data_IF_981992203097
#
_entry.id   IF_981992203097
#
_cell.length_a   1.000
_cell.length_b   1.000
_cell.length_c   1.000
_cell.angle_alpha   90.00
_cell.angle_beta   90.00
_cell.angle_gamma   90.00
#
_symmetry.space_group_name_H-M   'P 1'
#
loop_
_entity.id
_entity.type
_entity.pdbx_description
1 polymer ?
#
# COMPACT_ATOMS: atom_id res chain seq x y z
N UNK A 1 10.67 15.76 -35.20
CA UNK A 1 9.19 14.81 -34.77
C UNK A 1 9.61 14.15 -33.14
N UNK A 2 11.14 13.55 -33.32
CA UNK A 2 11.75 12.95 -31.84
C UNK A 2 11.66 13.73 -30.81
N UNK A 3 12.38 15.19 -31.30
CA UNK A 3 12.14 15.90 -30.08
C UNK A 3 11.20 16.75 -29.56
N UNK A 4 9.86 17.17 -30.50
CA UNK A 4 9.03 17.34 -29.86
C UNK A 4 8.19 16.39 -28.96
N UNK A 5 8.52 15.12 -29.37
CA UNK A 5 7.52 14.14 -28.35
C UNK A 5 8.77 13.78 -27.39
N UNK A 6 10.22 13.94 -27.19
CA UNK A 6 10.61 13.94 -25.61
C UNK A 6 10.54 15.22 -25.38
N UNK A 7 10.21 16.52 -25.94
CA UNK A 7 9.71 17.71 -24.87
C UNK A 7 8.26 17.31 -24.34
N UNK A 8 7.45 16.64 -24.87
CA UNK A 8 5.82 16.13 -24.29
C UNK A 8 6.52 15.43 -22.81
N UNK A 9 7.55 14.27 -22.75
CA UNK A 9 7.73 13.58 -21.58
C UNK A 9 8.66 14.22 -20.48
N UNK A 10 9.07 15.44 -20.73
CA UNK A 10 9.28 16.24 -19.85
C UNK A 10 8.21 17.01 -18.91
N UNK A 11 7.12 17.30 -19.63
CA UNK A 11 6.15 17.46 -18.92
C UNK A 11 5.37 16.74 -17.49
N UNK A 12 5.30 17.54 -16.78
CA UNK A 12 4.63 16.11 -15.60
C UNK A 12 3.45 15.96 -15.47
N UNK A 13 2.13 16.79 -16.20
CA UNK A 13 1.09 16.34 -16.81
C UNK A 13 1.06 15.43 -17.84
N UNK A 14 1.70 14.94 -18.84
CA UNK A 14 2.03 13.73 -19.47
C UNK A 14 2.34 12.87 -19.15
N UNK A 15 2.99 13.10 -17.63
CA UNK A 15 3.72 11.47 -16.94
C UNK A 15 2.21 11.31 -16.30
N UNK A 16 1.74 12.19 -15.75
CA UNK A 16 0.90 12.09 -15.13
C UNK A 16 -0.44 11.07 -15.53
N UNK A 17 -0.52 11.60 -17.01
CA UNK A 17 -1.96 11.28 -17.68
C UNK A 17 -1.90 9.76 -18.37
N UNK A 18 -0.22 9.79 -18.79
CA UNK A 18 -0.03 8.22 -19.28
C UNK A 18 0.09 7.32 -17.63
N UNK A 19 0.32 7.88 -16.80
CA UNK A 19 -0.21 6.82 -15.48
C UNK A 19 -1.04 6.62 -14.77
N UNK A 20 -2.10 7.69 -15.19
CA UNK A 20 -3.13 7.18 -15.24
C UNK A 20 -3.90 6.09 -16.07
N UNK A 21 -3.90 6.33 -17.50
CA UNK A 21 -4.41 5.33 -18.25
C UNK A 21 -3.67 4.20 -18.46
N UNK A 22 -2.62 4.00 -17.65
CA UNK A 22 -1.66 2.75 -17.55
C UNK A 22 -2.55 2.18 -16.43
N UNK A 23 -3.13 2.66 -14.85
CA UNK A 23 -3.79 2.38 -14.47
C UNK A 23 -5.23 1.88 -14.27
N UNK A 24 -5.74 2.76 -15.43
CA UNK A 24 -6.94 2.18 -15.82
C UNK A 24 -6.79 1.19 -16.38
N UNK A 25 -6.31 0.78 -17.62
CA UNK A 25 -5.76 -0.60 -18.02
C UNK A 25 -5.77 -1.52 -16.78
N UNK A 26 -4.79 -1.40 -15.90
CA UNK A 26 -4.60 -2.09 -14.89
C UNK A 26 -5.70 -2.50 -14.22
N UNK A 27 -6.48 -1.52 -14.08
CA UNK A 27 -7.89 -1.44 -13.02
C UNK A 27 -9.09 -3.00 -13.73
N UNK A 28 -9.25 -2.54 -15.27
CA UNK A 28 -9.76 -3.32 -16.23
C UNK A 28 -9.34 -4.52 -15.92
N UNK A 29 -8.12 -4.59 -15.92
CA UNK A 29 -7.27 -5.93 -16.64
C UNK A 29 -7.54 -7.26 -14.60
N UNK A 30 -7.36 -5.65 -14.11
CA UNK A 30 -7.60 -6.38 -13.03
C UNK A 30 -9.03 -7.52 -12.16
N UNK A 31 -10.19 -6.48 -12.98
CA UNK A 31 -11.37 -7.72 -12.96
C UNK A 31 -11.61 -8.50 -14.00
N UNK A 32 -11.03 -8.73 -15.46
CA UNK A 32 -11.07 -10.05 -15.82
C UNK A 32 -9.94 -10.93 -15.69
N UNK A 33 -8.74 -10.51 -15.05
CA UNK A 33 -8.34 -11.67 -14.23
C UNK A 33 -7.61 -11.28 -13.03
N UNK A 34 -8.60 -11.49 -11.99
CA UNK A 34 -8.67 -11.44 -10.53
C UNK A 34 -7.11 -11.93 -9.91
N UNK A 35 -6.30 -11.53 -9.37
CA UNK A 35 -5.54 -12.12 -8.56
C UNK A 35 -6.19 -11.99 -6.62
N UNK A 36 -6.83 -13.12 -6.49
CA UNK A 36 -7.71 -13.87 -5.29
C UNK A 36 -7.37 -15.14 -4.51
N UNK A 37 -7.25 -15.15 -3.16
CA UNK A 37 -7.06 -16.21 -2.27
C UNK A 37 -8.38 -17.16 -2.91
N UNK A 38 -7.94 -18.69 -2.30
CA UNK A 38 -9.07 -19.57 -2.49
C UNK A 38 -9.53 -20.25 -1.05
N UNK A 39 -9.22 -19.33 0.28
CA UNK A 39 -9.25 -19.62 1.57
C UNK A 39 -10.69 -18.89 1.51
N UNK A 40 -11.43 -18.53 2.61
CA UNK A 40 -12.60 -18.91 3.30
C UNK A 40 -12.99 -17.40 3.68
N UNK A 41 -11.66 -16.49 3.29
CA UNK A 41 -11.92 -15.20 3.92
C UNK A 41 -12.29 -14.74 2.14
N UNK A 42 -12.01 -15.00 1.38
CA UNK A 42 -12.29 -15.12 -0.25
C UNK A 42 -13.64 -15.49 -1.25
N UNK A 43 -14.89 -14.86 -0.27
CA UNK A 43 -15.64 -15.61 -1.54
C UNK A 43 -16.32 -15.34 -2.29
N UNK A 44 -16.80 -16.35 -3.61
CA UNK A 44 -17.14 -15.92 -5.27
C UNK A 44 -18.16 -14.40 -4.86
N UNK A 45 -17.86 -13.72 -5.51
CA UNK A 45 -19.32 -12.36 -5.60
C UNK A 45 -20.34 -12.97 -5.78
N UNK A 46 -20.90 -13.51 -6.30
CA UNK A 46 -22.27 -14.71 -6.38
C UNK A 46 -22.62 -15.20 -4.68
N UNK A 47 -21.77 -15.16 -3.74
CA UNK A 47 -22.12 -15.54 -2.27
C UNK A 47 -22.72 -14.43 -1.84
N UNK A 48 -22.02 -13.13 -1.78
CA UNK A 48 -21.80 -11.92 -1.32
C UNK A 48 -22.92 -10.79 -2.09
N UNK A 49 -23.47 -11.34 -3.33
CA UNK A 49 -24.98 -10.86 -3.55
C UNK A 49 -26.05 -10.63 -2.54
N UNK A 50 -26.69 -11.90 -2.39
CA UNK A 50 -27.40 -11.87 -1.56
C UNK A 50 -27.64 -11.49 -0.56
N UNK A 51 -26.38 -11.28 0.50
CA UNK A 51 -26.44 -10.31 1.82
C UNK A 51 -26.48 -8.87 1.27
N UNK A 52 -26.12 -8.14 0.04
CA UNK A 52 -26.54 -7.41 -0.62
C UNK A 52 -27.77 -6.71 -0.72
N UNK A 53 -28.26 -7.59 -1.29
CA UNK A 53 -29.79 -7.37 -1.62
C UNK A 53 -30.68 -6.97 -0.77
N UNK A 54 -30.68 -6.07 0.30
CA UNK A 54 -31.81 -5.62 1.05
C UNK A 54 -32.80 -4.98 0.19
N UNK A 55 -33.24 -4.05 -0.77
CA UNK A 55 -33.72 -3.65 -1.68
C UNK A 55 -33.58 -4.29 -3.37
N UNK A 56 -34.60 -4.39 -3.97
CA UNK A 56 -35.05 -4.72 -5.93
C UNK A 56 -33.86 -4.04 -6.41
N UNK A 57 -33.48 -2.61 -5.96
CA UNK A 57 -32.99 -2.08 -6.55
C UNK A 57 -31.10 -1.39 -6.54
N UNK A 58 -30.73 -2.84 -5.53
CA UNK A 58 -29.39 -3.24 -5.02
C UNK A 58 -28.68 -3.75 -6.25
N UNK A 59 -29.60 -4.86 -6.62
CA UNK A 59 -29.41 -5.57 -7.53
C UNK A 59 -28.86 -5.12 -9.07
N UNK A 60 -28.89 -3.78 -9.22
CA UNK A 60 -28.98 -3.02 -11.02
C UNK A 60 -27.80 -2.98 -11.55
N UNK A 61 -26.99 -2.57 -10.15
CA UNK A 61 -25.53 -1.75 -10.99
C UNK A 61 -24.11 -3.20 -10.72
N UNK A 62 -24.29 -4.14 -9.58
CA UNK A 62 -23.68 -4.92 -9.88
C UNK A 62 -23.72 -6.18 -10.96
N UNK A 63 -25.03 -6.36 -11.13
CA UNK A 63 -25.70 -7.37 -12.17
C UNK A 63 -25.43 -6.66 -13.51
N UNK A 64 -25.13 -5.44 -13.44
CA UNK A 64 -24.87 -4.95 -14.73
C UNK A 64 -23.19 -5.29 -15.15
N UNK A 65 -22.31 -5.01 -14.46
CA UNK A 65 -21.20 -5.15 -14.19
C UNK A 65 -20.46 -6.22 -14.07
N UNK A 66 -21.02 -7.12 -13.31
CA UNK A 66 -21.00 -9.03 -13.01
C UNK A 66 -20.90 -9.31 -14.60
N UNK A 67 -21.44 -9.10 -15.78
CA UNK A 67 -20.80 -9.88 -17.30
C UNK A 67 -19.74 -9.13 -17.42
N UNK A 68 -19.27 -8.11 -16.90
CA UNK A 68 -17.54 -7.62 -17.43
C UNK A 68 -16.61 -8.04 -16.63
N UNK A 69 -17.34 -8.64 -15.05
CA UNK A 69 -16.21 -9.07 -13.82
C UNK A 69 -15.64 -10.78 -14.46
N UNK A 70 -14.54 -11.24 -14.42
CA UNK A 70 -14.23 -12.64 -14.24
C UNK A 70 -14.87 -13.37 -13.31
N UNK A 71 -15.47 -14.55 -13.86
CA UNK A 71 -16.07 -15.62 -13.36
C UNK A 71 -15.60 -16.13 -11.93
N UNK A 72 -13.98 -16.04 -11.86
CA UNK A 72 -13.44 -16.01 -10.99
C UNK A 72 -13.10 -14.89 -9.82
N UNK A 73 -13.67 -14.06 -9.91
CA UNK A 73 -13.83 -12.64 -9.24
C UNK A 73 -14.12 -13.32 -7.26
N UNK A 74 -13.48 -13.39 -6.71
CA UNK A 74 -13.83 -13.23 -5.79
C UNK A 74 -13.73 -11.52 -4.69
N UNK A 75 -14.31 -11.61 -3.24
CA UNK A 75 -14.27 -10.24 -2.47
C UNK A 75 -13.92 -10.79 -0.89
N UNK A 76 -12.98 -10.05 -0.59
CA UNK A 76 -12.45 -10.76 1.06
C UNK A 76 -13.63 -9.95 1.86
N UNK A 77 -13.39 -11.28 3.24
CA UNK A 77 -14.40 -10.81 4.12
C UNK A 77 -14.64 -9.50 4.80
N UNK A 78 -13.26 -8.95 4.44
CA UNK A 78 -13.33 -6.99 5.47
C UNK A 78 -14.48 -6.12 4.54
N UNK A 79 -14.26 -6.62 2.89
CA UNK A 79 -15.14 -5.96 2.01
C UNK A 79 -16.72 -5.41 2.81
N UNK A 80 -17.29 -6.58 3.09
CA UNK A 80 -18.86 -6.55 3.42
C UNK A 80 -18.97 -4.85 4.27
N UNK A 81 -18.23 -5.10 5.02
CA UNK A 81 -17.81 -3.91 5.98
C UNK A 81 -17.81 -2.38 5.88
N UNK A 82 -16.34 -2.31 4.87
CA UNK A 82 -15.91 -1.09 4.87
C UNK A 82 -17.51 -0.84 3.44
N UNK A 83 -17.78 -1.39 2.55
CA UNK A 83 -19.07 -1.20 2.02
C UNK A 83 -20.14 -0.24 3.02
N UNK A 84 -20.70 -1.53 3.80
CA UNK A 84 -21.42 -0.97 4.53
C UNK A 84 -21.15 0.54 5.89
N UNK A 85 -20.01 0.31 6.00
CA UNK A 85 -19.84 1.81 7.15
C UNK A 85 -19.78 2.84 5.70
N UNK A 86 -19.22 2.35 4.50
CA UNK A 86 -19.31 3.65 3.54
C UNK A 86 -21.07 4.22 3.07
N UNK A 87 -21.67 3.24 3.21
CA UNK A 87 -23.43 3.52 3.18
C UNK A 87 -23.40 4.24 4.42
N UNK A 88 -23.37 4.11 5.27
CA UNK A 88 -23.99 4.04 6.65
C UNK A 88 -22.94 4.67 8.12
N UNK A 89 -22.08 5.78 7.81
CA UNK A 89 -20.93 5.67 9.27
C UNK A 89 -21.57 6.35 10.26
N UNK A 90 -22.36 5.36 11.23
CA UNK A 90 -22.84 5.35 12.40
C UNK A 90 -22.29 4.67 13.60
N UNK A 91 -22.67 4.79 15.05
CA UNK A 91 -22.15 4.56 15.86
C UNK A 91 -22.62 2.73 16.24
N UNK A 92 -23.99 2.54 15.55
CA UNK A 92 -24.35 0.91 15.51
C UNK A 92 -23.45 0.46 15.00
N UNK A 93 -23.06 0.41 13.68
CA UNK A 93 -21.45 -0.61 13.16
C UNK A 93 -20.63 -0.43 13.55
N UNK A 94 -20.22 0.21 14.19
CA UNK A 94 -19.12 -0.02 15.23
C UNK A 94 -19.30 -0.85 16.82
N UNK A 95 -20.65 -0.92 17.14
CA UNK A 95 -20.70 -1.88 18.20
C UNK A 95 -20.50 -3.78 17.58
N UNK A 96 -19.49 -4.01 18.43
CA UNK A 96 -19.24 -5.30 17.92
C UNK A 96 -17.69 -5.89 17.79
N UNK A 97 -17.42 -4.92 17.60
CA UNK A 97 -15.84 -4.70 17.58
C UNK A 97 -14.74 -5.55 15.98
N UNK A 98 -14.50 -4.79 15.12
CA UNK A 98 -13.03 -5.34 14.40
C UNK A 98 -12.79 -3.84 13.65
N UNK A 99 -13.61 -3.24 13.35
CA UNK A 99 -12.79 -1.63 12.36
C UNK A 99 -13.50 -0.33 12.91
N UNK A 100 -13.31 -0.38 14.47
CA UNK A 100 -12.87 1.08 15.32
C UNK A 100 -11.95 1.83 14.83
N UNK A 101 -10.70 0.74 14.42
CA UNK A 101 -9.63 0.86 14.79
C UNK A 101 -8.85 1.45 13.49
N UNK A 102 -9.81 1.35 12.20
CA UNK A 102 -9.35 1.88 10.66
C UNK A 102 -10.18 2.75 10.10
N UNK A 103 -10.61 3.99 10.88
CA UNK A 103 -11.86 4.33 10.38
C UNK A 103 -11.57 5.37 9.14
N UNK A 104 -10.63 5.68 8.11
CA UNK A 104 -10.45 6.48 7.50
C UNK A 104 -10.85 6.00 6.24
N UNK A 105 -10.64 4.81 5.57
CA UNK A 105 -10.85 4.22 4.44
C UNK A 105 -12.21 4.36 4.63
N UNK A 106 -13.29 3.70 5.20
CA UNK A 106 -15.06 3.67 5.42
C UNK A 106 -15.44 5.08 5.29
N UNK A 107 -14.21 6.06 5.88
CA UNK A 107 -14.92 7.60 6.37
C UNK A 107 -14.99 7.83 4.92
N UNK A 108 -13.49 7.83 4.25
CA UNK A 108 -13.85 8.24 2.45
C UNK A 108 -14.31 7.69 1.26
N UNK A 109 -15.25 6.54 1.81
CA UNK A 109 -16.26 6.23 1.12
C UNK A 109 -17.45 7.10 1.20
N UNK A 110 -17.33 6.77 2.65
CA UNK A 110 -18.80 7.48 3.25
C UNK A 110 -18.92 9.20 2.77
N UNK A 111 -17.71 10.04 3.04
CA UNK A 111 -17.74 11.99 2.61
C UNK A 111 -17.79 11.27 1.05
N UNK A 112 -17.72 10.24 0.11
CA UNK A 112 -18.02 10.37 -1.28
C UNK A 112 -19.48 10.45 -1.62
N UNK A 113 -19.64 9.16 -0.87
CA UNK A 113 -21.26 8.86 -1.15
C UNK A 113 -22.34 9.98 -0.59
N UNK A 114 -22.14 10.52 0.43
CA UNK A 114 -22.81 11.72 0.32
C UNK A 114 -23.30 12.92 -0.30
N UNK A 115 -21.60 12.60 -1.27
CA UNK A 115 -21.61 14.26 -2.21
C UNK A 115 -22.87 13.42 -3.63
N UNK A 116 -22.80 11.83 -3.50
CA UNK A 116 -23.38 11.85 -4.88
C UNK A 116 -24.96 11.18 -4.79
N UNK A 117 -25.26 11.24 -3.39
CA UNK A 117 -26.70 11.47 -2.55
C UNK A 117 -27.55 12.29 -3.35
N UNK A 118 -26.87 13.51 -3.51
CA UNK A 118 -27.61 14.42 -4.23
C UNK A 118 -28.08 14.06 -6.01
N UNK A 119 -27.20 13.01 -6.17
CA UNK A 119 -27.60 12.85 -8.10
C UNK A 119 -28.36 11.62 -8.18
N UNK A 120 -27.65 10.25 -7.17
CA UNK A 120 -28.12 8.86 -7.64
C UNK A 120 -28.49 8.32 -6.40
N UNK A 121 -29.85 7.87 -6.13
CA UNK A 121 -30.12 6.77 -4.93
C UNK A 121 -29.12 5.90 -4.41
N UNK A 122 -28.45 5.91 -3.08
CA UNK A 122 -27.46 4.98 -2.32
C UNK A 122 -28.35 4.10 -2.47
N UNK A 123 -26.64 3.09 -3.17
CA UNK A 123 -27.24 1.60 -3.46
C UNK A 123 -25.52 0.96 -2.82
N UNK A 124 -26.10 -0.62 -2.90
CA UNK A 124 -24.33 -1.22 -2.56
C UNK A 124 -23.77 -1.34 -3.75
N UNK A 125 -24.34 -1.28 -4.82
CA UNK A 125 -23.53 -1.49 -6.40
C UNK A 125 -22.67 0.02 -6.73
N UNK A 126 -23.64 1.14 -6.29
CA UNK A 126 -22.96 2.79 -6.35
C UNK A 126 -21.91 2.73 -5.60
N UNK A 127 -22.18 2.16 -4.18
CA UNK A 127 -20.96 2.50 -2.81
C UNK A 127 -19.62 1.68 -3.06
N UNK A 128 -20.12 0.24 -3.84
CA UNK A 128 -18.86 -0.15 -4.30
C UNK A 128 -18.23 0.34 -5.66
N UNK A 129 -18.85 1.22 -6.79
CA UNK A 129 -18.13 1.41 -7.64
C UNK A 129 -17.69 2.98 -6.80
N UNK A 130 -18.07 3.57 -5.73
CA UNK A 130 -17.39 4.94 -5.03
C UNK A 130 -15.90 4.12 -4.58
N UNK A 131 -15.75 2.85 -4.13
CA UNK A 131 -14.80 2.77 -3.22
C UNK A 131 -13.76 2.29 -4.13
N UNK A 132 -14.23 1.62 -5.39
CA UNK A 132 -12.98 1.53 -6.43
C UNK A 132 -12.50 2.34 -7.06
N UNK A 133 -13.64 4.33 -7.12
CA UNK A 133 -13.21 5.04 -7.34
C UNK A 133 -12.27 5.54 -6.45
N UNK A 134 -12.18 5.45 -5.33
CA UNK A 134 -11.26 5.88 -4.21
C UNK A 134 -10.07 5.23 -4.71
N UNK A 135 -10.13 4.01 -4.57
CA UNK A 135 -8.87 3.07 -4.72
C UNK A 135 -8.03 4.00 -5.99
N UNK A 136 -8.66 3.95 -6.86
CA UNK A 136 -8.49 4.11 -8.62
C UNK A 136 -7.68 5.78 -8.06
N UNK A 137 -8.23 6.49 -7.34
CA UNK A 137 -7.71 7.91 -7.17
C UNK A 137 -6.44 8.03 -6.03
N UNK A 138 -6.63 6.84 -5.39
CA UNK A 138 -5.45 6.86 -4.02
C UNK A 138 -4.13 6.24 -4.76
N UNK A 139 -4.04 6.08 -5.51
CA UNK A 139 -3.41 4.67 -6.42
C UNK A 139 -3.05 5.78 -7.14
N UNK A 140 -3.68 6.18 -7.92
CA UNK A 140 -2.94 7.41 -9.17
C UNK A 140 -2.32 8.59 -8.20
N UNK A 141 -2.98 9.02 -7.56
CA UNK A 141 -1.99 10.11 -6.10
C UNK A 141 -0.78 9.79 -5.76
N UNK A 142 -0.69 8.40 -5.21
CA UNK A 142 0.68 7.80 -4.91
C UNK A 142 1.53 7.24 -5.85
N UNK A 143 0.89 7.11 -7.01
CA UNK A 143 1.56 7.06 -8.52
C UNK A 143 3.01 7.62 -8.92
N UNK A 144 1.34 8.98 -8.92
CA UNK A 144 1.97 10.61 -9.38
C UNK A 144 3.02 11.29 -8.64
N UNK A 145 3.01 10.87 -6.67
CA UNK A 145 3.56 11.27 -5.45
C UNK A 145 4.94 10.52 -5.46
N UNK A 146 5.01 9.19 -6.04
CA UNK A 146 6.05 8.52 -6.06
C UNK A 146 6.81 9.20 -6.78
N UNK A 147 6.65 9.14 -8.82
CA UNK A 147 7.09 9.68 -9.73
C UNK A 147 7.96 10.75 -9.12
N UNK A 148 7.78 11.87 -8.62
CA UNK A 148 7.59 13.29 -8.21
C UNK A 148 8.95 13.09 -6.78
N UNK A 149 8.55 11.57 -6.55
CA UNK A 149 9.76 11.73 -5.26
C UNK A 149 10.58 11.23 -5.49
N UNK A 150 10.67 9.93 -6.87
CA UNK A 150 12.27 9.58 -7.35
C UNK A 150 12.27 10.64 -8.07
N UNK A 151 12.23 11.02 -9.14
CA UNK A 151 12.61 12.28 -9.95
C UNK A 151 13.53 13.26 -8.94
N UNK A 152 13.38 13.62 -7.95
CA UNK A 152 13.95 14.10 -7.05
C UNK A 152 15.39 13.29 -6.51
N UNK A 153 14.85 12.46 -6.13
CA UNK A 153 16.07 11.42 -5.54
C UNK A 153 17.23 10.99 -6.97
N UNK A 154 16.68 10.51 -7.90
CA UNK A 154 17.51 9.67 -8.95
C UNK A 154 17.22 10.60 -10.59
N UNK A 155 17.30 9.99 -11.52
CA UNK A 155 16.96 10.27 -12.78
C UNK A 155 15.70 10.30 -13.16
N UNK A 156 14.89 11.31 -14.04
CA UNK A 156 13.85 10.95 -14.84
C UNK A 156 13.61 9.94 -15.09
N UNK A 157 14.65 9.19 -15.64
CA UNK A 157 14.15 7.68 -15.99
C UNK A 157 13.96 6.53 -15.43
N UNK A 158 14.72 6.76 -13.90
CA UNK A 158 13.94 5.83 -12.96
C UNK A 158 13.64 5.91 -12.69
N UNK A 159 12.57 7.26 -12.40
CA UNK A 159 11.53 7.58 -11.66
C UNK A 159 10.29 7.49 -12.40
N UNK A 160 10.58 7.07 -13.99
CA UNK A 160 9.85 6.78 -14.75
C UNK A 160 9.49 5.19 -14.85
N UNK A 161 10.33 4.28 -14.86
CA UNK A 161 10.00 3.05 -15.13
C UNK A 161 10.01 2.58 -13.67
N UNK A 162 10.45 3.18 -12.40
CA UNK A 162 10.01 2.70 -11.25
C UNK A 162 8.18 2.74 -11.00
N UNK A 163 7.92 4.09 -11.51
CA UNK A 163 6.32 4.26 -11.82
C UNK A 163 5.34 3.29 -12.33
N UNK A 164 6.35 2.65 -13.43
CA UNK A 164 5.61 1.40 -14.07
C UNK A 164 6.09 0.55 -13.67
N UNK A 165 6.87 0.03 -12.74
CA UNK A 165 6.82 -1.16 -12.21
C UNK A 165 5.96 -1.10 -10.87
N UNK A 166 5.89 0.21 -10.15
CA UNK A 166 4.70 -0.08 -9.26
C UNK A 166 3.41 -0.12 -9.38
N UNK A 167 2.72 0.68 -10.93
CA UNK A 167 1.59 0.08 -11.47
C UNK A 167 1.44 -1.26 -11.84
N UNK A 168 2.26 -2.05 -12.27
CA UNK A 168 2.41 -3.25 -12.92
C UNK A 168 2.46 -4.15 -11.89
N UNK A 169 2.39 -3.99 -10.19
CA UNK A 169 2.97 -4.88 -9.36
C UNK A 169 1.77 -5.41 -8.89
N UNK A 170 1.92 -6.55 -8.83
CA UNK A 170 0.90 -7.69 -8.45
C UNK A 170 0.07 -7.45 -7.11
N UNK A 171 1.04 -6.29 -6.11
CA UNK A 171 0.24 -5.77 -5.24
C UNK A 171 -1.10 -4.43 -5.82
N UNK A 172 -0.42 -4.05 -6.81
CA UNK A 172 -1.73 -2.99 -7.02
C UNK A 172 -2.50 -3.82 -8.04
N UNK A 173 -2.04 -4.73 -8.74
CA UNK A 173 -3.67 -5.29 -8.91
C UNK A 173 -4.14 -6.23 -8.72
N UNK A 174 -3.81 -7.07 -7.19
CA UNK A 174 -5.15 -7.59 -6.20
C UNK A 174 -5.51 -6.23 -5.74
N UNK A 175 -5.34 -5.54 -5.19
CA UNK A 175 -6.09 -4.64 -4.77
C UNK A 175 -6.96 -3.40 -5.13
N UNK A 176 -6.11 -3.05 -6.23
CA UNK A 176 -6.74 -2.06 -7.64
C UNK A 176 -8.26 -1.94 -7.51
N UNK A 177 -8.68 -3.54 -7.65
CA UNK A 177 -10.19 -3.87 -7.48
C UNK A 177 -10.91 -4.21 -6.45
N UNK A 178 -10.10 -4.05 -5.49
CA UNK A 178 -10.92 -4.51 -4.22
C UNK A 178 -10.94 -3.26 -2.97
N UNK A 179 -12.17 -3.27 -2.63
CA UNK A 179 -12.69 -2.00 -1.44
C UNK A 179 -11.84 -1.88 0.03
N UNK A 180 -10.57 -2.16 -0.07
CA UNK A 180 -9.35 -2.30 0.76
C UNK A 180 -8.83 -1.12 1.17
N UNK A 181 -8.31 -0.85 2.65
CA UNK A 181 -7.41 0.14 3.12
C UNK A 181 -6.18 -0.01 2.49
N UNK A 182 -5.92 -1.20 1.51
CA UNK A 182 -4.52 -1.57 1.18
C UNK A 182 -3.96 -0.49 0.13
N UNK A 183 -4.74 0.37 -0.74
CA UNK A 183 -4.72 1.40 -1.46
C UNK A 183 -4.28 2.62 -0.66
N UNK A 184 -4.78 2.96 0.14
CA UNK A 184 -4.85 4.12 0.98
C UNK A 184 -3.50 3.77 1.68
N UNK A 185 -3.06 2.61 1.79
CA UNK A 185 -1.55 2.27 2.92
C UNK A 185 -0.07 2.62 1.82
N UNK A 186 -0.55 2.40 0.45
CA UNK A 186 0.56 2.70 -0.35
C UNK A 186 0.60 4.10 -0.61
N UNK A 187 -0.89 4.54 -1.07
CA UNK A 187 -0.53 6.19 -0.84
C UNK A 187 0.22 7.05 0.54
N UNK A 188 -0.10 6.50 1.52
CA UNK A 188 0.02 6.91 2.97
C UNK A 188 1.57 7.11 3.28
N UNK A 189 2.40 5.22 2.26
CA UNK A 189 3.81 5.49 2.79
C UNK A 189 4.72 6.33 1.50
N UNK A 190 3.81 6.26 0.48
CA UNK A 190 4.85 7.17 -0.49
C UNK A 190 4.50 8.90 0.08
N UNK A 191 3.81 9.45 0.18
CA UNK A 191 3.54 10.57 0.65
C UNK A 191 4.00 10.79 2.02
N UNK A 192 4.00 10.26 2.44
CA UNK A 192 5.29 9.95 4.22
C UNK A 192 6.55 10.65 3.77
N UNK A 193 6.85 9.42 2.79
CA UNK A 193 8.38 10.17 2.28
C UNK A 193 8.81 11.41 1.62
N UNK A 194 7.36 11.44 0.84
CA UNK A 194 7.60 12.73 0.28
C UNK A 194 7.37 14.09 1.00
N UNK A 195 6.54 13.99 1.77
CA UNK A 195 6.91 15.15 2.63
C UNK A 195 8.02 14.92 3.69
N UNK A 196 8.35 13.83 4.03
CA UNK A 196 9.65 14.13 4.86
C UNK A 196 11.21 14.43 4.06
N UNK A 197 10.71 14.64 2.80
CA UNK A 197 11.49 14.79 1.87
C UNK A 197 11.57 16.65 1.93
N UNK A 198 10.54 17.07 1.68
CA UNK A 198 10.12 17.83 1.42
C UNK A 198 10.51 19.05 2.55
N UNK A 199 10.14 18.59 4.01
CA UNK A 199 10.47 18.84 5.27
C UNK A 199 12.22 19.06 5.61
N UNK A 200 12.98 18.08 5.15
CA UNK A 200 14.46 17.78 5.33
C UNK A 200 15.03 19.10 4.10
N UNK A 201 14.37 19.35 3.03
CA UNK A 201 15.07 20.08 2.11
C UNK A 201 14.80 21.55 3.04
N UNK A 202 13.80 22.06 3.26
CA UNK A 202 13.55 23.20 4.04
C UNK A 202 12.64 23.12 4.98
N UNK A 203 13.55 22.86 6.73
CA UNK A 203 13.04 22.01 7.60
C UNK A 203 12.13 23.73 8.00
N UNK A 204 10.52 23.53 9.02
CA UNK A 204 9.87 24.51 9.20
C UNK A 204 8.94 23.85 10.40
N UNK A 205 8.60 24.51 11.93
CA UNK A 205 7.98 24.11 12.38
C UNK A 205 6.60 23.66 11.82
N UNK A 206 5.70 24.88 10.91
CA UNK A 206 4.70 24.98 10.16
C UNK A 206 4.52 23.74 9.61
N UNK A 207 5.59 23.29 8.74
CA UNK A 207 5.60 22.44 7.88
C UNK A 207 5.51 20.93 8.67
N UNK A 208 6.31 20.73 9.82
CA UNK A 208 6.65 19.82 10.76
C UNK A 208 5.14 19.11 11.49
N UNK A 209 3.95 20.55 11.82
CA UNK A 209 3.08 20.04 12.19
C UNK A 209 2.12 19.52 11.08
N UNK A 210 2.40 19.96 9.93
CA UNK A 210 1.70 19.51 8.98
C UNK A 210 1.68 18.35 8.53
N UNK A 211 3.04 18.02 8.91
CA UNK A 211 3.70 16.51 8.07
C UNK A 211 3.23 15.19 9.60
N UNK A 212 3.19 15.93 10.28
CA UNK A 212 2.58 15.65 11.95
C UNK A 212 0.73 15.13 12.24
N UNK A 213 0.37 15.74 11.06
CA UNK A 213 -1.10 15.74 11.54
C UNK A 213 -1.42 14.39 10.49
N UNK A 214 -0.58 14.99 9.34
CA UNK A 214 -0.81 14.00 7.93
C UNK A 214 -1.12 12.79 7.94
N UNK A 215 0.41 12.35 8.62
CA UNK A 215 0.73 11.05 9.62
C UNK A 215 -0.28 10.81 10.16
N UNK A 216 -0.46 11.89 11.17
CA UNK A 216 -1.38 10.81 12.39
C UNK A 216 -2.85 10.70 11.58
N UNK A 217 -3.48 11.51 10.39
CA UNK A 217 -4.38 11.14 9.82
C UNK A 217 -4.60 9.68 8.72
N UNK A 218 -3.08 9.86 8.14
CA UNK A 218 -2.87 8.26 8.00
C UNK A 218 -2.93 6.71 8.89
N UNK A 219 -2.46 7.11 10.05
CA UNK A 219 -2.69 6.11 11.30
C UNK A 219 -4.37 5.93 11.42
N UNK A 220 -5.53 6.41 11.33
CA UNK A 220 -6.80 6.46 11.48
C UNK A 220 -6.97 5.20 10.29
N UNK A 221 -6.24 5.37 9.18
CA UNK A 221 -6.30 4.22 7.96
C UNK A 221 -6.29 2.60 8.24
N UNK A 222 -4.92 2.94 8.81
CA UNK A 222 -4.63 1.45 9.75
C UNK A 222 -3.30 1.50 10.74
N UNK A 223 -3.26 1.39 11.76
CA UNK A 223 -1.91 1.74 12.51
C UNK A 223 -0.30 1.19 12.22
N UNK A 224 -0.27 2.06 11.48
CA UNK A 224 1.36 1.42 11.08
C UNK A 224 2.34 2.51 11.97
N UNK A 225 2.47 2.29 13.02
CA UNK A 225 3.44 3.36 14.04
C UNK A 225 5.19 3.11 13.59
N UNK A 226 5.40 1.80 12.37
CA UNK A 226 6.84 1.72 12.01
C UNK A 226 7.14 2.86 11.02
N UNK A 227 6.00 3.77 10.86
CA UNK A 227 6.57 5.05 10.32
C UNK A 227 6.65 6.59 10.61
N UNK A 228 6.03 6.35 11.78
CA UNK A 228 6.12 7.18 12.82
C UNK A 228 7.32 6.81 13.81
N UNK A 229 7.80 5.72 13.82
CA UNK A 229 9.29 5.38 15.02
C UNK A 229 10.42 5.43 14.07
N UNK A 230 10.03 5.25 12.65
CA UNK A 230 11.27 5.38 11.67
C UNK A 230 11.57 7.12 11.76
N UNK A 231 10.46 8.17 11.66
CA UNK A 231 10.66 9.59 11.70
C UNK A 231 11.25 9.75 13.01
N UNK A 232 11.00 9.17 14.42
CA UNK A 232 11.61 9.15 15.46
C UNK A 232 13.18 8.80 15.68
N UNK A 233 13.29 7.86 15.51
CA UNK A 233 14.71 7.31 15.12
C UNK A 233 15.50 8.29 14.28
N UNK A 234 15.15 8.78 13.20
CA UNK A 234 15.74 9.72 12.03
C UNK A 234 16.23 11.38 13.28
N UNK A 235 15.53 11.42 13.48
CA UNK A 235 15.26 12.62 14.30
C UNK A 235 16.15 12.39 15.50
N UNK A 236 16.25 11.47 15.91
CA UNK A 236 16.90 11.35 17.27
C UNK A 236 18.42 10.91 17.05
N UNK A 237 18.84 10.55 15.62
CA UNK A 237 20.12 10.35 14.92
C UNK A 237 20.82 11.19 14.66
N UNK A 238 19.88 12.29 14.16
CA UNK A 238 20.64 14.15 13.48
C UNK A 238 20.39 14.99 14.71
N UNK A 239 19.88 14.34 16.10
CA UNK A 239 20.08 14.88 17.35
C UNK A 239 18.83 16.57 17.69
N UNK A 240 17.96 15.92 16.47
CA UNK A 240 16.52 16.97 16.39
C UNK A 240 15.52 16.72 17.25
N UNK A 241 15.66 16.79 18.62
CA UNK A 241 14.71 16.30 19.36
C UNK A 241 14.04 16.97 19.82
N UNK A 242 13.70 18.30 19.56
CA UNK A 242 12.36 19.15 19.85
C UNK A 242 11.82 19.12 18.82
N UNK A 243 11.87 18.86 17.69
CA UNK A 243 11.43 18.21 16.28
C UNK A 243 10.73 16.87 16.38
N UNK A 244 11.57 15.96 17.12
CA UNK A 244 11.06 14.75 17.81
C UNK A 244 9.57 14.45 18.66
N UNK A 245 9.63 15.55 19.20
CA UNK A 245 8.71 16.02 20.55
C UNK A 245 7.76 16.33 19.94
N UNK A 246 7.15 17.56 19.32
CA UNK A 246 6.40 18.05 18.00
C UNK A 246 5.60 16.75 17.57
N UNK A 247 6.58 16.07 16.90
CA UNK A 247 6.32 15.34 15.56
C UNK A 247 5.34 14.26 16.76
N UNK A 248 6.13 13.59 17.53
CA UNK A 248 5.32 12.68 18.54
C UNK A 248 4.08 12.98 19.22
N UNK A 249 3.85 14.16 19.54
CA UNK A 249 2.92 14.43 20.19
C UNK A 249 1.61 15.08 18.95
N UNK A 250 2.12 15.74 18.15
CA UNK A 250 0.93 16.06 16.98
C UNK A 250 0.67 15.14 16.09
N UNK A 251 1.88 13.59 15.70
CA UNK A 251 1.03 12.70 15.03
C UNK A 251 -0.40 12.27 15.36
N UNK A 252 -0.25 12.27 17.14
CA UNK A 252 -1.25 11.65 17.97
C UNK A 252 -2.49 12.03 18.25
N UNK A 253 -2.59 13.63 17.56
CA UNK A 253 -3.70 14.53 17.42
C UNK A 253 -5.10 13.89 17.08
N UNK A 254 -4.73 13.08 15.53
CA UNK A 254 -6.12 12.84 15.17
C UNK A 254 -6.83 11.26 15.52
N UNK A 255 -5.76 10.50 16.17
CA UNK A 255 -5.73 9.58 16.68
C UNK A 255 -6.52 9.46 17.69
N UNK A 256 -6.19 10.67 18.99
CA UNK A 256 -7.01 11.18 19.94
C UNK A 256 -8.45 11.80 19.91
N UNK A 257 -8.43 12.64 18.65
CA UNK A 257 -9.71 13.00 18.55
C UNK A 257 -10.74 12.09 18.41
N UNK A 258 -10.65 10.80 17.38
CA UNK A 258 -11.14 9.72 17.22
C UNK A 258 -11.57 9.08 18.27
N UNK A 259 -10.43 8.90 19.66
CA UNK A 259 -10.45 7.97 20.32
C UNK A 259 -11.61 9.08 20.96
N UNK A 260 -11.36 10.23 21.55
CA UNK A 260 -12.52 11.03 22.34
C UNK A 260 -13.64 11.28 21.47
N UNK A 261 -14.07 11.19 20.07
CA UNK A 261 -15.07 11.05 19.25
C UNK A 261 -15.76 10.21 19.69
N UNK A 262 -15.35 8.63 19.47
CA UNK A 262 -15.63 7.40 19.99
C UNK A 262 -16.39 7.14 21.01
N UNK A 263 -15.46 8.01 22.10
CA UNK A 263 -15.59 7.46 23.63
C UNK A 263 -16.78 8.64 24.31
N UNK A 264 -16.58 9.80 24.19
CA UNK A 264 -18.11 10.55 24.64
C UNK A 264 -19.05 10.80 23.88
N UNK A 265 -18.94 10.99 22.57
CA UNK A 265 -20.21 11.14 21.74
C UNK A 265 -20.94 9.76 20.90
N UNK A 266 -20.40 9.05 20.83
CA UNK A 266 -20.80 7.43 20.56
C UNK A 266 -21.37 6.47 21.79
N UNK A 267 -20.22 6.93 23.00
CA UNK A 267 -20.17 5.92 24.25
C UNK A 267 -19.88 4.70 23.84
N UNK A 268 -19.11 4.26 22.39
CA UNK A 268 -18.53 3.17 22.50
C UNK A 268 -17.08 2.82 23.55
N UNK A 269 -17.26 1.52 23.71
CA UNK A 269 -15.56 1.18 24.31
C UNK A 269 -14.58 1.29 23.00
N UNK A 270 -13.68 1.77 23.83
CA UNK A 270 -12.91 2.19 22.19
C UNK A 270 -11.76 0.95 22.22
N UNK A 271 -11.68 -0.25 21.73
CA UNK A 271 -11.11 -1.42 21.29
C UNK A 271 -10.04 -1.57 20.50
N UNK A 272 -8.46 -1.65 20.67
CA UNK A 272 -7.83 -1.47 19.47
C UNK A 272 -7.05 -3.50 19.15
N UNK A 273 -8.05 -3.90 18.36
CA UNK A 273 -8.17 -5.26 18.48
C UNK A 273 -6.74 -5.83 17.24
N UNK A 274 -5.62 -5.16 16.87
CA UNK A 274 -4.33 -5.09 16.56
C UNK A 274 -3.58 -5.89 18.19
N UNK A 275 -4.01 -4.81 18.82
CA UNK A 275 -2.99 -5.14 20.21
C UNK A 275 -3.81 -6.02 20.89
N UNK A 276 -4.73 -6.09 21.26
CA UNK A 276 -5.21 -7.51 21.74
C UNK A 276 -5.70 -8.79 21.45
N UNK A 277 -5.90 -8.64 20.40
CA UNK A 277 -6.04 -10.15 19.74
C UNK A 277 -4.60 -10.69 19.11
N UNK A 278 -3.92 -9.54 18.19
CA UNK A 278 -2.80 -9.89 17.56
C UNK A 278 -1.66 -9.47 18.29
N UNK A 279 -1.51 -9.16 19.59
CA UNK A 279 -0.35 -8.36 20.07
C UNK A 279 0.32 -8.05 19.44
N UNK A 280 0.24 -7.02 17.95
CA UNK A 280 1.21 -6.20 17.21
C UNK A 280 1.98 -5.37 18.33
N UNK A 281 2.83 -5.05 17.94
CA UNK A 281 4.30 -3.84 18.42
C UNK A 281 4.40 -4.44 20.02
N UNK A 282 3.50 -5.77 20.90
CA UNK A 282 3.84 -5.91 22.35
C UNK A 282 4.73 -6.88 22.54
N UNK A 283 4.15 -8.32 21.10
CA UNK A 283 5.03 -9.30 21.16
C UNK A 283 6.43 -9.16 21.62
N UNK A 284 6.96 -7.95 21.19
CA UNK A 284 8.12 -7.77 21.23
C UNK A 284 9.00 -7.68 23.02
N UNK A 285 8.30 -7.04 23.62
CA UNK A 285 8.10 -7.17 25.05
C UNK A 285 7.71 -8.08 25.68
N UNK A 286 7.10 -8.99 25.08
CA UNK A 286 6.20 -10.19 25.94
C UNK A 286 7.28 -11.58 25.44
N UNK A 287 8.49 -11.12 24.55
CA UNK A 287 9.24 -12.41 24.17
C UNK A 287 10.66 -12.41 25.06
N UNK A 288 11.34 -10.83 25.66
CA UNK A 288 11.40 -11.08 27.29
C UNK A 288 10.97 -11.93 28.56
N UNK A 289 9.53 -12.53 28.09
CA UNK A 289 9.07 -12.96 28.86
C UNK A 289 8.57 -14.55 28.80
N UNK A 290 9.04 -14.68 27.79
CA UNK A 290 8.70 -15.92 27.10
C UNK A 290 10.23 -17.37 27.18
N UNK A 291 9.78 -18.42 27.35
CA UNK A 291 10.73 -19.52 27.41
C UNK A 291 11.71 -18.85 26.50
N UNK A 292 13.10 -19.03 26.37
CA UNK A 292 13.59 -19.34 25.48
C UNK A 292 13.75 -19.92 24.19
N UNK A 293 13.43 -20.99 24.05
CA UNK A 293 13.02 -21.88 22.99
C UNK A 293 12.20 -21.21 22.45
N UNK A 294 10.71 -20.84 23.00
CA UNK A 294 9.70 -20.04 22.58
C UNK A 294 10.33 -18.77 21.04
N UNK A 295 11.35 -17.79 21.83
CA UNK A 295 11.84 -16.92 21.64
C UNK A 295 12.80 -17.40 20.17
N UNK A 296 13.61 -18.37 20.54
CA UNK A 296 14.61 -18.48 19.30
C UNK A 296 13.79 -19.00 17.95
N UNK A 297 12.40 -20.04 18.28
CA UNK A 297 11.95 -20.07 17.58
C UNK A 297 11.08 -18.92 16.71
N UNK A 298 10.69 -18.53 16.81
CA UNK A 298 9.72 -17.79 16.61
C UNK A 298 10.83 -16.48 15.88
N UNK A 299 12.10 -16.44 15.87
CA UNK A 299 13.40 -15.62 15.93
C UNK A 299 13.87 -16.51 14.18
N UNK A 300 13.67 -17.72 14.48
CA UNK A 300 14.36 -18.64 13.45
C UNK A 300 12.93 -18.41 12.19
N UNK A 301 11.77 -18.71 12.47
CA UNK A 301 10.93 -18.10 11.44
C UNK A 301 10.42 -17.26 10.35
N UNK A 302 11.63 -15.94 11.27
CA UNK A 302 11.43 -15.24 10.74
C UNK A 302 12.04 -14.63 9.11
N UNK A 303 12.93 -15.96 8.86
CA UNK A 303 13.97 -15.48 7.89
C UNK A 303 12.81 -16.14 6.88
N UNK A 304 12.70 -17.41 7.10
CA UNK A 304 11.27 -17.83 6.04
C UNK A 304 10.19 -17.40 5.81
N UNK A 305 9.68 -16.61 6.90
CA UNK A 305 8.31 -16.04 6.42
C UNK A 305 8.00 -15.23 5.84
N UNK A 306 9.53 -13.73 5.95
CA UNK A 306 9.85 -12.83 5.34
C UNK A 306 10.41 -13.47 3.38
N UNK A 307 11.31 -14.66 3.45
CA UNK A 307 11.53 -14.96 2.36
C UNK A 307 9.84 -15.27 1.22
N UNK A 308 9.03 -16.17 1.94
CA UNK A 308 7.83 -16.48 1.60
C UNK A 308 6.89 -15.11 0.81
N UNK A 309 7.19 -14.10 1.85
CA UNK A 309 6.07 -13.29 1.72
C UNK A 309 6.70 -12.05 0.40
N UNK A 310 8.19 -12.07 0.38
CA UNK A 310 8.81 -11.77 -1.05
C UNK A 310 8.44 -12.77 -2.04
N UNK A 311 7.86 -13.72 -2.19
CA UNK A 311 7.70 -14.52 -3.00
C UNK A 311 6.33 -14.21 -3.64
N UNK A 312 5.63 -14.26 -2.07
CA UNK A 312 3.55 -14.20 -2.41
C UNK A 312 3.26 -12.45 -2.84
N UNK A 313 4.17 -12.27 -2.41
CA UNK A 313 4.16 -10.35 -3.18
C UNK A 313 4.62 -10.27 -4.65
N UNK A 314 5.67 -11.05 -4.96
CA UNK A 314 6.30 -10.83 -5.92
C UNK A 314 7.58 -10.25 -5.79
N UNK A 315 7.80 -9.59 -5.05
CA UNK A 315 8.60 -8.67 -5.22
C UNK A 315 10.53 -9.12 -5.32
N UNK A 316 10.11 -10.82 -5.40
CA UNK A 316 11.79 -11.14 -5.03
C UNK A 316 12.26 -10.80 -6.51
N UNK A 317 11.87 -10.63 -7.72
CA UNK A 317 12.52 -9.60 -8.94
C UNK A 317 13.08 -8.41 -8.59
N UNK A 318 12.31 -7.64 -8.59
CA UNK A 318 12.57 -6.37 -7.77
C UNK A 318 13.38 -6.74 -6.71
N UNK A 319 13.60 -7.03 -5.82
CA UNK A 319 14.37 -7.17 -4.58
C UNK A 319 15.82 -7.91 -5.25
N UNK A 320 15.55 -8.57 -6.48
CA UNK A 320 17.23 -9.20 -6.73
C UNK A 320 17.84 -8.33 -7.39
N UNK A 321 17.18 -7.66 -8.65
CA UNK A 321 17.97 -6.46 -9.06
C UNK A 321 18.46 -5.11 -8.39
N UNK A 322 17.40 -4.76 -7.19
CA UNK A 322 17.65 -4.10 -6.27
C UNK A 322 19.02 -4.17 -5.09
N UNK A 323 19.64 -5.91 -4.95
CA UNK A 323 20.45 -5.89 -4.31
C UNK A 323 21.60 -5.75 -5.34
N UNK A 324 21.57 -5.30 -6.12
CA UNK A 324 22.41 -5.19 -7.64
C UNK A 324 23.04 -3.38 -7.84
N UNK A 325 21.50 -3.14 -7.36
CA UNK A 325 21.58 -1.28 -8.00
C UNK A 325 21.70 -0.45 -6.30
N UNK A 326 21.73 -1.21 -5.88
CA UNK A 326 22.14 -0.34 -4.15
C UNK A 326 23.64 -0.45 -4.06
N UNK A 327 24.63 -1.34 -4.95
CA UNK A 327 26.14 -0.82 -4.86
C UNK A 327 26.17 0.59 -5.55
N UNK A 328 25.19 1.31 -6.46
CA UNK A 328 25.18 2.05 -7.43
C UNK A 328 24.49 3.73 -6.60
N UNK A 329 24.36 3.42 -5.39
CA UNK A 329 23.64 4.63 -5.09
C UNK A 329 24.73 5.79 -4.46
N UNK A 330 24.49 7.08 -4.61
CA UNK A 330 25.38 7.80 -3.75
C UNK A 330 25.49 7.69 -2.33
N UNK A 331 27.02 7.71 -2.10
CA UNK A 331 27.24 7.49 -0.32
C UNK A 331 26.23 8.51 0.51
N UNK A 332 26.14 10.00 -0.10
CA UNK A 332 24.88 10.79 1.07
C UNK A 332 23.57 10.17 0.86
N UNK A 333 22.85 9.67 -0.13
CA UNK A 333 21.84 9.04 -0.28
C UNK A 333 21.62 7.37 0.40
N UNK A 334 22.53 6.91 0.20
CA UNK A 334 23.22 5.26 0.50
C UNK A 334 22.45 5.32 2.12
N UNK A 335 22.36 6.07 2.83
CA UNK A 335 22.15 5.98 4.29
C UNK A 335 20.71 6.16 4.75
N UNK A 336 20.42 7.38 4.27
CA UNK A 336 18.74 7.36 4.46
C UNK A 336 18.09 6.33 3.40
N UNK A 337 18.42 5.62 2.58
CA UNK A 337 18.13 4.51 1.88
C UNK A 337 18.37 3.07 2.27
N UNK A 338 19.70 2.82 2.95
CA UNK A 338 20.21 1.88 3.71
C UNK A 338 19.42 1.92 4.80
N UNK A 339 19.36 2.69 5.80
CA UNK A 339 18.66 2.66 7.37
C UNK A 339 16.73 2.71 6.80
N UNK A 340 16.53 3.63 5.70
CA UNK A 340 15.17 2.80 5.29
C UNK A 340 15.33 1.53 5.03
N UNK A 341 15.93 1.09 4.60
CA UNK A 341 15.83 -0.35 3.79
C UNK A 341 15.70 -1.22 5.41
N UNK A 342 16.64 -0.81 6.30
CA UNK A 342 17.45 -2.45 7.39
C UNK A 342 16.35 -1.89 8.20
N UNK A 343 16.03 -0.49 8.65
CA UNK A 343 14.54 -0.19 9.47
C UNK A 343 13.31 -0.86 8.95
N UNK A 344 12.98 -0.73 7.47
CA UNK A 344 11.59 -1.18 6.88
C UNK A 344 11.90 -3.44 7.47
N UNK A 345 13.28 -3.29 6.67
CA UNK A 345 13.27 -5.05 7.32
C UNK A 345 13.19 -5.43 8.79
N UNK A 346 13.69 -4.23 9.56
CA UNK A 346 13.79 -4.26 11.26
C UNK A 346 12.35 -3.94 11.59
N UNK A 347 11.45 -3.31 10.74
CA UNK A 347 9.76 -3.60 11.22
C UNK A 347 8.99 -4.44 10.88
N UNK A 348 9.74 -4.65 9.82
CA UNK A 348 8.98 -6.02 9.12
C UNK A 348 9.32 -7.46 10.33
N UNK A 349 10.91 -7.38 10.70
CA UNK A 349 11.16 -8.10 11.99
C UNK A 349 10.34 -8.32 13.04
N UNK A 350 9.46 -6.64 13.64
CA UNK A 350 9.04 -6.42 14.18
C UNK A 350 7.95 -6.74 14.34
N UNK A 351 7.00 -7.18 13.19
CA UNK A 351 6.17 -7.81 12.26
C UNK A 351 5.90 -8.88 12.45
N UNK A 352 6.42 -9.58 12.64
CA UNK A 352 6.59 -10.85 12.05
C UNK A 352 5.57 -11.87 12.32
N UNK A 353 4.75 -11.65 13.23
CA UNK A 353 4.19 -12.80 13.66
C UNK A 353 3.26 -13.02 12.51
N UNK A 354 2.33 -12.43 11.67
CA UNK A 354 1.47 -13.31 11.15
C UNK A 354 0.96 -12.52 9.70
N UNK A 355 1.55 -11.13 9.63
CA UNK A 355 0.92 -10.28 8.19
C UNK A 355 1.92 -9.50 7.21
N UNK A 356 3.32 -10.27 7.07
CA UNK A 356 4.41 -9.94 6.32
C UNK A 356 3.71 -9.76 4.41
N UNK A 357 2.99 -10.24 3.83
CA UNK A 357 2.20 -10.14 2.72
C UNK A 357 1.40 -8.39 2.63
N UNK A 358 0.86 -8.14 3.83
CA UNK A 358 0.21 -7.48 3.64
C UNK A 358 0.61 -5.78 4.02
N UNK A 359 1.93 -5.66 4.20
CA UNK A 359 2.87 -4.86 4.51
C UNK A 359 3.90 -4.69 3.24
N UNK A 360 4.08 -5.27 2.71
CA UNK A 360 5.34 -5.52 1.90
C UNK A 360 5.43 -3.96 0.93
N UNK A 361 4.08 -3.10 1.04
CA UNK A 361 4.18 -1.99 0.60
C UNK A 361 5.29 -0.74 1.25
N UNK A 362 5.53 -1.38 2.36
CA UNK A 362 6.33 -0.83 3.34
C UNK A 362 7.88 -0.74 2.39
N UNK A 363 8.31 -1.25 1.35
CA UNK A 363 9.52 -1.49 0.72
C UNK A 363 9.15 -0.57 -0.59
N UNK A 364 8.43 -0.77 -0.98
CA UNK A 364 8.17 0.24 -2.56
C UNK A 364 9.32 1.72 -2.86
N UNK A 365 8.99 2.51 -1.74
CA UNK A 365 9.84 3.54 -1.88
C UNK A 365 11.48 3.01 -2.13
N UNK A 366 11.77 1.93 -2.25
CA UNK A 366 13.66 1.57 -2.10
C UNK A 366 13.17 0.83 -2.88
N UNK A 367 12.67 -0.39 -3.26
CA UNK A 367 13.50 -1.62 -4.00
C UNK A 367 13.00 -1.29 -5.43
N UNK A 368 11.96 -0.68 -5.95
CA UNK A 368 11.46 -0.19 -7.55
C UNK A 368 12.86 0.87 -7.75
N UNK A 369 12.99 1.85 -6.85
CA UNK A 369 14.22 2.65 -7.78
C UNK A 369 15.55 2.13 -7.70
N UNK A 370 16.19 1.25 -6.74
CA UNK A 370 17.28 0.40 -6.85
C UNK A 370 17.22 -0.91 -8.09
N UNK A 371 15.72 -1.64 -7.59
CA UNK A 371 15.89 -2.55 -8.89
C UNK A 371 16.05 -1.54 -10.27
N UNK A 372 15.59 -0.35 -10.55
CA UNK A 372 16.00 0.08 -11.83
C UNK A 372 17.16 0.24 -12.44
N UNK A 373 18.20 0.83 -10.79
CA UNK A 373 19.28 0.97 -11.38
C UNK A 373 20.60 -0.47 -11.44
N UNK A 374 19.74 -1.26 -10.84
CA UNK A 374 20.01 -2.65 -11.16
C UNK A 374 20.12 -3.07 -12.49
N UNK A 375 18.61 -3.35 -12.95
CA UNK A 375 18.70 -3.37 -14.31
C UNK A 375 19.23 -2.58 -15.08
N UNK A 376 19.44 -1.25 -14.92
CA UNK A 376 20.76 -0.34 -15.73
C UNK A 376 21.67 -1.04 -16.11
N UNK A 377 22.33 -1.76 -15.00
CA UNK A 377 23.70 -2.38 -15.15
C UNK A 377 23.91 -3.91 -16.15
N UNK A 378 22.25 -4.35 -15.88
CA UNK A 378 22.76 -5.25 -16.74
C UNK A 378 22.16 -4.75 -18.01
N UNK A 379 21.42 -3.84 -18.27
CA UNK A 379 21.25 -3.21 -19.62
C UNK A 379 22.74 -3.00 -20.26
N UNK A 380 23.38 -1.83 -19.49
CA UNK A 380 24.71 -1.54 -19.97
C UNK A 380 25.39 -2.65 -20.06
N UNK A 381 25.44 -3.53 -19.18
CA UNK A 381 26.29 -4.92 -19.50
C UNK A 381 26.09 -5.38 -21.36
N UNK A 382 24.90 -5.67 -21.25
CA UNK A 382 24.44 -6.14 -22.19
C UNK A 382 24.49 -5.48 -23.57
N UNK A 383 24.40 -4.14 -23.66
CA UNK A 383 24.68 -2.85 -24.44
C UNK A 383 26.24 -3.33 -25.09
N UNK A 384 27.21 -3.65 -24.26
CA UNK A 384 28.08 -4.11 -24.97
C UNK A 384 28.90 -4.62 -26.15
N UNK A 385 28.26 -6.17 -25.78
CA UNK A 385 27.66 -7.42 -27.05
C UNK A 385 26.81 -6.49 -28.25
N UNK A 386 25.51 -5.17 -28.38
CA UNK A 386 25.16 -5.16 -29.24
C UNK A 386 23.94 -4.23 -28.86
N UNK A 387 23.69 -2.92 -29.03
CA UNK A 387 22.84 -1.89 -28.84
C UNK A 387 21.27 -1.87 -28.69
N UNK A 388 21.17 -3.42 -29.55
CA UNK A 388 19.70 -3.31 -29.21
C UNK A 388 19.19 -4.04 -27.92
N UNK A 389 20.41 -5.10 -27.79
CA UNK A 389 20.08 -6.52 -26.63
C UNK A 389 19.66 -4.81 -25.15
N UNK A 390 19.96 -4.05 -25.05
CA UNK A 390 19.10 -3.19 -24.04
C UNK A 390 18.01 -2.77 -24.26
N UNK A 391 17.23 -2.21 -25.03
CA UNK A 391 16.08 -1.72 -25.01
C UNK A 391 14.73 -3.48 -25.22
N UNK A 392 15.74 -4.19 -25.97
CA UNK A 392 15.05 -5.62 -25.30
C UNK A 392 14.82 -6.13 -24.06
N UNK A 393 16.04 -6.14 -23.36
CA UNK A 393 15.69 -6.40 -22.38
C UNK A 393 15.38 -6.02 -20.82
N UNK A 394 15.00 -4.09 -21.15
CA UNK A 394 13.78 -3.46 -20.93
C UNK A 394 12.46 -3.89 -21.03
N UNK A 395 12.33 -4.21 -22.09
CA UNK A 395 10.78 -4.59 -23.22
C UNK A 395 10.41 -6.37 -22.11
N UNK A 396 11.60 -7.30 -21.99
CA UNK A 396 11.74 -8.35 -21.56
C UNK A 396 11.38 -8.50 -20.21
N UNK A 397 11.72 -7.35 -19.28
CA UNK A 397 11.80 -6.78 -17.86
C UNK A 397 10.29 -6.65 -17.71
N UNK A 398 9.67 -5.55 -18.37
CA UNK A 398 8.02 -5.22 -18.25
C UNK A 398 7.49 -6.07 -18.25
N UNK A 399 7.28 -7.03 -19.22
CA UNK A 399 6.17 -7.88 -20.15
C UNK A 399 6.27 -9.10 -19.07
N UNK A 400 7.85 -9.38 -18.54
CA UNK A 400 7.80 -10.57 -17.53
C UNK A 400 6.96 -10.10 -15.99
N UNK A 401 7.38 -8.74 -15.82
CA UNK A 401 6.43 -8.13 -14.65
C UNK A 401 4.72 -8.04 -14.60
N UNK A 402 4.52 -7.86 -16.58
CA UNK A 402 3.17 -7.93 -16.46
C UNK A 402 2.53 -9.39 -16.19
N UNK A 403 3.58 -10.22 -16.81
CA UNK A 403 3.42 -11.58 -16.63
C UNK A 403 3.02 -11.99 -15.73
N UNK A 404 4.21 -11.81 -14.56
CA UNK A 404 3.67 -12.53 -13.33
C UNK A 404 3.07 -11.39 -12.66
N UNK A 405 2.81 -10.70 -12.37
CA UNK A 405 1.76 -9.68 -11.90
C UNK A 405 -0.01 -10.48 -12.28
N UNK A 406 -0.08 -11.05 -13.10
CA UNK A 406 -0.86 -11.90 -13.95
C UNK A 406 -1.26 -13.94 -13.42
N UNK A 407 -0.48 -13.61 -12.78
CA UNK A 407 -0.41 -15.20 -12.30
C UNK A 407 -1.13 -15.32 -10.97
N UNK A 408 -2.15 -15.58 -11.14
CA UNK A 408 -2.79 -15.78 -9.63
C UNK A 408 -2.17 -16.51 -8.71
N UNK A 409 -0.58 -16.15 -7.86
CA UNK A 409 -0.25 -16.35 -6.81
C UNK A 409 -1.33 -17.29 -5.41
N UNK A 410 -1.88 -16.65 -5.38
CA UNK A 410 -2.62 -17.58 -4.20
C UNK A 410 -3.13 -19.14 -4.93
N UNK A 411 -3.40 -19.09 -6.19
CA UNK A 411 -3.58 -20.54 -6.71
C UNK A 411 -2.51 -21.27 -7.21
N UNK A 412 -1.79 -20.64 -7.39
CA UNK A 412 -0.07 -21.26 -7.47
C UNK A 412 0.55 -21.64 -6.22
N UNK A 413 0.71 -20.75 -5.13
CA UNK A 413 1.35 -20.88 -3.60
C UNK A 413 -0.22 -21.11 -2.62
N UNK A 414 -0.18 -22.42 -2.17
CA UNK A 414 -1.26 -22.34 -0.98
C UNK A 414 -0.95 -21.77 -0.31
N UNK A 415 -1.26 -20.55 0.27
CA UNK A 415 -0.84 -19.86 1.29
C UNK A 415 -0.66 -20.70 3.18
N UNK A 416 -1.83 -22.20 3.00
CA UNK A 416 -1.97 -22.64 4.15
C UNK A 416 -0.80 -23.55 4.74
N UNK A 417 -0.27 -24.23 3.47
CA UNK A 417 1.26 -25.13 3.39
C UNK A 417 2.02 -24.61 4.01
N UNK A 418 1.93 -23.58 4.29
CA UNK A 418 3.53 -23.04 4.42
C UNK A 418 3.43 -22.45 5.96
N UNK A 419 1.86 -22.37 6.37
CA UNK A 419 1.78 -22.31 8.18
C UNK A 419 1.45 -23.44 8.90
N UNK A 420 1.54 -24.75 8.34
CA UNK A 420 1.75 -25.59 9.12
C UNK A 420 3.25 -26.06 9.32
#
# INVERSE_FOLDING_TARGET
MISKILNLFQKQWFAVFIFTSLLFFQLIYSFLSPSSGQTAAWQPISQYLPKFSIENSDNFVLNKIYPLISPQYRLNSDIGHNLELGRYFSAEYFKGDLFLQRPLYPFLIFLTSLLTKFFIPTSYGVIFGLAILINFVLISAAVAVFFLLLKKFFSLKVAWLSSILLIFSPYVHSYINQPLAEMLMAFAVIMSCYLLQNYIKKPSLSKLALFSLIIGIFMLGKMFFAISIFILLLALYFKRYREAIVFGFLQLAPLLLWYAFVTQVWQITYFVNEVQNWHFGVWVFEMLRWPWSTTYRVLLNIVPDFITALIFSFLLMPVVFSVYGFQKLPFRSKNIVYFGAIFSIFILGFLMGHYFLRHVFLLFPIIYPTAVLGMEKIADFLKKYSPVLAPLFYAAVVIFMILISNINIYQVFNYNDFHR
#
